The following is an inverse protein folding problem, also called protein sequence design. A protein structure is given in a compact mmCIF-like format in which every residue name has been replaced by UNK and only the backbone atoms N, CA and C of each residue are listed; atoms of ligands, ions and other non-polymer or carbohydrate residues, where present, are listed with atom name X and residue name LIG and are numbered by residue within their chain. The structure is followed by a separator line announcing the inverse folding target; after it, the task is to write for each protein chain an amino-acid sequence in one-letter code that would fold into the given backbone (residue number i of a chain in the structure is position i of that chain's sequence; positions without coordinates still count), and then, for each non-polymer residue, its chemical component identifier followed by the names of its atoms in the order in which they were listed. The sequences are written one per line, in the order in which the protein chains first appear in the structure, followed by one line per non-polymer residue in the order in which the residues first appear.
data_IF_086489719706
#
_entry.id   IF_086489719706
#
_cell.length_a   1.000
_cell.length_b   1.000
_cell.length_c   1.000
_cell.angle_alpha   90.00
_cell.angle_beta   90.00
_cell.angle_gamma   90.00
#
_symmetry.space_group_name_H-M   'P 1'
#
loop_
_entity.id
_entity.type
_entity.pdbx_description
1 polymer ?
#
# COMPACT_ATOMS: atom_id res chain seq x y z
N UNK A 1 0.93 17.98 13.88
CA UNK A 1 -0.09 16.16 12.84
C UNK A 1 0.26 15.52 14.13
N UNK A 2 -0.58 14.72 14.69
CA UNK A 2 -0.46 13.78 16.01
C UNK A 2 0.27 12.73 14.62
N UNK A 3 1.24 12.52 15.17
CA UNK A 3 2.26 10.91 14.97
C UNK A 3 1.32 9.95 15.13
N UNK A 4 1.02 8.81 14.05
CA UNK A 4 0.56 7.87 14.63
C UNK A 4 1.86 6.90 15.19
N UNK A 5 0.59 6.75 16.40
CA UNK A 5 1.35 5.49 17.29
C UNK A 5 1.97 3.83 16.75
N UNK A 6 1.28 3.78 15.78
CA UNK A 6 1.39 2.77 15.11
C UNK A 6 1.84 2.86 13.27
N UNK A 7 2.57 2.31 12.65
CA UNK A 7 2.65 2.28 11.33
C UNK A 7 2.81 1.08 10.88
N UNK A 8 2.55 -0.08 11.85
CA UNK A 8 2.81 -1.56 11.44
C UNK A 8 1.92 -2.09 9.80
N UNK A 9 0.68 -1.53 10.07
CA UNK A 9 -0.23 -1.94 9.24
C UNK A 9 0.46 -1.48 7.82
N UNK A 10 0.81 -0.21 7.83
CA UNK A 10 1.14 0.46 6.61
C UNK A 10 2.01 0.32 5.99
N UNK A 11 3.01 -0.70 6.79
CA UNK A 11 4.53 -1.40 6.35
C UNK A 11 4.07 -2.34 5.24
N UNK A 12 3.33 -3.22 6.41
CA UNK A 12 2.88 -4.27 5.83
C UNK A 12 2.38 -4.09 3.92
N UNK A 13 1.11 -3.28 4.73
CA UNK A 13 0.17 -3.46 3.03
C UNK A 13 1.07 -2.62 1.64
N UNK A 14 1.99 -1.50 2.44
CA UNK A 14 3.21 -1.17 1.40
C UNK A 14 4.02 -1.80 0.64
N UNK A 15 4.89 -2.95 1.20
CA UNK A 15 5.73 -4.07 1.05
C UNK A 15 4.77 -4.93 0.17
N UNK A 16 3.15 -5.01 0.33
CA UNK A 16 2.64 -6.08 -0.69
C UNK A 16 2.33 -4.86 -1.54
N UNK A 17 2.01 -3.88 -1.47
CA UNK A 17 1.52 -3.06 -2.26
C UNK A 17 2.76 -3.13 -3.54
N UNK A 18 4.05 -2.98 -2.96
CA UNK A 18 5.73 -2.88 -3.70
C UNK A 18 5.67 -4.21 -4.51
N UNK A 19 5.81 -5.20 -3.83
CA UNK A 19 5.95 -6.87 -4.62
C UNK A 19 5.12 -6.85 -5.45
N UNK A 20 3.44 -6.76 -5.36
CA UNK A 20 2.43 -6.58 -6.55
C UNK A 20 2.94 -5.70 -7.48
N UNK A 21 2.99 -4.32 -7.10
CA UNK A 21 2.99 -3.29 -8.25
C UNK A 21 4.20 -3.32 -9.04
N UNK A 22 5.61 -3.53 -8.67
CA UNK A 22 6.54 -3.86 -8.82
C UNK A 22 6.56 -5.19 -9.99
N UNK A 23 5.96 -6.17 -9.46
CA UNK A 23 5.54 -7.63 -10.15
C UNK A 23 4.93 -7.12 -11.25
N UNK A 24 3.39 -6.34 -11.71
CA UNK A 24 3.11 -6.13 -12.70
C UNK A 24 4.46 -4.93 -13.75
N UNK A 25 5.04 -4.11 -12.99
CA UNK A 25 5.77 -3.47 -14.29
C UNK A 25 7.40 -4.28 -14.65
N UNK A 26 7.55 -5.32 -13.66
CA UNK A 26 8.70 -6.24 -14.66
C UNK A 26 7.83 -7.09 -15.17
N UNK A 27 6.87 -7.70 -15.10
CA UNK A 27 6.06 -8.43 -16.68
C UNK A 27 5.87 -7.84 -17.33
N UNK A 28 5.24 -6.17 -17.56
CA UNK A 28 5.66 -5.42 -18.59
C UNK A 28 7.02 -5.34 -19.51
N UNK A 29 7.66 -5.01 -18.40
CA UNK A 29 8.91 -4.85 -19.18
C UNK A 29 9.58 -6.28 -19.93
N UNK A 30 9.34 -7.39 -19.26
CA UNK A 30 9.53 -8.84 -20.12
C UNK A 30 8.88 -9.27 -21.35
N UNK A 31 7.50 -8.63 -21.40
CA UNK A 31 6.53 -9.29 -22.19
C UNK A 31 6.19 -8.12 -23.33
N UNK A 32 6.49 -6.44 -22.60
CA UNK A 32 5.68 -5.38 -23.29
C UNK A 32 4.64 -5.37 -24.27
N UNK A 33 3.90 -6.45 -23.71
CA UNK A 33 2.08 -6.51 -24.32
C UNK A 33 1.20 -5.22 -23.76
N UNK A 34 1.47 -4.48 -22.87
CA UNK A 34 0.80 -3.43 -22.49
C UNK A 34 0.86 -2.65 -21.82
N UNK A 35 0.91 -1.48 -22.46
CA UNK A 35 2.02 -0.17 -22.02
C UNK A 35 1.19 0.49 -20.93
N UNK A 36 -0.28 -0.13 -20.63
CA UNK A 36 -1.23 0.42 -19.27
C UNK A 36 -0.85 -0.54 -17.86
N UNK A 37 0.03 -1.55 -18.22
CA UNK A 37 0.34 -2.60 -16.69
C UNK A 37 1.34 -1.32 -15.72
N UNK A 38 2.65 -0.43 -16.39
CA UNK A 38 3.37 0.01 -15.34
C UNK A 38 2.35 1.26 -14.50
N UNK A 39 1.65 1.82 -15.12
CA UNK A 39 0.32 2.93 -14.50
C UNK A 39 -0.34 2.18 -13.71
N UNK A 40 -0.82 0.71 -13.88
CA UNK A 40 -1.67 -0.32 -13.06
C UNK A 40 -0.87 -0.38 -11.59
N UNK A 41 0.57 -0.84 -11.88
CA UNK A 41 1.63 -0.72 -11.14
C UNK A 41 1.81 -0.12 -10.17
N UNK A 42 1.87 0.81 -10.64
CA UNK A 42 2.07 2.33 -9.67
C UNK A 42 0.52 2.60 -8.79
N UNK A 43 -0.15 2.55 -9.62
CA UNK A 43 -1.74 2.96 -8.72
C UNK A 43 -2.15 1.74 -7.27
N UNK A 44 -1.54 0.29 -8.06
CA UNK A 44 -1.32 -0.77 -6.51
C UNK A 44 -0.48 -0.61 -5.36
N UNK A 45 0.85 0.46 -5.82
CA UNK A 45 1.24 0.47 -4.80
C UNK A 45 0.90 1.91 -3.92
N UNK A 46 0.46 3.15 -4.45
CA UNK A 46 -0.24 4.14 -3.86
C UNK A 46 -1.31 3.53 -3.09
N UNK A 47 -2.39 2.71 -3.60
CA UNK A 47 -3.31 2.16 -2.91
C UNK A 47 -3.30 1.10 -1.47
N UNK A 48 -2.21 0.19 -1.77
CA UNK A 48 -1.56 -0.84 -0.56
C UNK A 48 -1.29 0.26 0.48
N UNK A 49 -0.45 1.30 0.36
CA UNK A 49 0.03 2.20 1.59
C UNK A 49 -1.27 3.24 2.01
N UNK A 50 -2.57 3.77 1.02
CA UNK A 50 -3.28 4.19 1.57
C UNK A 50 -4.01 3.21 2.42
N UNK A 51 -4.52 1.96 1.75
CA UNK A 51 -5.48 0.99 2.73
C UNK A 51 -4.51 0.72 4.20
N UNK A 52 -3.33 0.88 4.12
CA UNK A 52 -2.24 0.30 5.33
C UNK A 52 -2.55 1.57 6.24
N UNK A 53 -2.23 2.71 5.97
CA UNK A 53 -2.79 4.06 6.55
C UNK A 53 -4.06 3.83 7.09
N UNK A 54 -5.03 3.65 6.40
CA UNK A 54 -5.97 3.83 6.82
C UNK A 54 -6.66 2.65 7.86
N UNK A 55 -5.80 1.56 8.13
CA UNK A 55 -6.29 0.33 8.77
C UNK A 55 -5.61 0.99 10.23
N UNK A 56 -4.30 1.40 10.17
CA UNK A 56 -3.34 1.80 11.41
C UNK A 56 -4.35 3.15 12.33
N UNK A 57 -5.10 3.96 11.40
CA UNK A 57 -6.12 5.01 12.14
C UNK A 57 -6.77 4.13 12.60
N UNK A 58 -7.46 3.31 11.89
CA UNK A 58 -8.79 2.97 12.78
C UNK A 58 -8.51 1.88 13.92
N UNK A 59 -7.35 1.18 13.70
CA UNK A 59 -7.19 0.92 15.17
C UNK A 59 -6.81 1.69 16.24
N UNK A 60 -5.99 2.95 16.25
CA UNK A 60 -5.53 3.56 16.67
C UNK A 60 -6.99 4.32 17.20
N UNK A 61 -7.76 4.40 16.68
CA UNK A 61 -9.38 5.25 16.82
C UNK A 61 -9.71 4.24 17.97
N UNK A 62 -9.82 3.05 17.53
CA UNK A 62 -10.52 1.83 18.31
C UNK A 62 -9.63 1.95 19.81
N UNK A 63 -8.41 1.99 20.12
CA UNK A 63 -7.55 1.56 21.25
C UNK A 63 -7.89 3.00 22.21
N UNK A 64 -8.40 4.43 21.63
CA UNK A 64 -8.33 5.36 22.03
C UNK A 64 -9.82 5.62 22.52
N UNK A 65 -10.40 5.26 22.06
CA UNK A 65 -12.13 4.97 22.58
C UNK A 65 -12.56 3.85 23.56
N UNK A 66 -11.14 2.90 24.15
CA UNK A 66 -11.37 1.75 24.74
C UNK A 66 -10.33 1.80 26.59
N UNK A 67 -9.87 2.84 26.22
CA UNK A 67 -9.13 4.17 27.51
C UNK A 67 -9.88 5.31 28.06
#
# INVERSE_FOLDING_TARGET
MNKLKTTKYMYICTNIGYVLGFGLIFYYILTQKNAALPFIGVIIIFLGRTIGYGIDRIIELKQEKKG
#
